data_IF_876446977578
#
_entry.id   IF_876446977578
#
_cell.length_a   1.000
_cell.length_b   1.000
_cell.length_c   1.000
_cell.angle_alpha   90.00
_cell.angle_beta   90.00
_cell.angle_gamma   90.00
#
_symmetry.space_group_name_H-M   'P 1'
#
loop_
_entity.id
_entity.type
_entity.pdbx_description
1 polymer ?
#
# COMPACT_ATOMS: atom_id res chain seq x y z
N UNK A 1 -0.35 24.27 11.54
CA UNK A 1 -0.63 22.93 11.91
C UNK A 1 -1.03 23.35 9.58
N UNK A 2 -0.46 22.41 8.59
CA UNK A 2 -0.74 22.81 7.02
C UNK A 2 -1.55 21.94 6.64
N UNK A 3 -2.79 22.40 6.02
CA UNK A 3 -3.36 21.71 4.81
C UNK A 3 -2.57 21.94 3.79
N UNK A 4 -2.26 20.00 3.47
CA UNK A 4 -1.53 20.39 1.71
C UNK A 4 -2.94 19.93 0.68
N UNK A 5 -2.72 21.35 0.36
CA UNK A 5 -3.19 21.03 -1.25
C UNK A 5 -2.72 20.18 -2.53
N UNK A 6 -3.46 19.27 -3.14
CA UNK A 6 -2.97 17.98 -3.58
C UNK A 6 -2.70 18.59 -5.30
N UNK A 7 -1.96 18.76 -5.68
CA UNK A 7 -1.90 19.29 -7.31
C UNK A 7 -1.36 17.99 -7.70
N UNK A 8 -0.71 18.08 -9.33
CA UNK A 8 -0.45 17.37 -10.00
C UNK A 8 1.40 16.93 -9.78
N UNK A 9 1.87 17.54 -9.40
CA UNK A 9 3.23 17.59 -8.64
C UNK A 9 3.46 16.79 -7.28
N UNK A 10 2.11 17.34 -6.55
CA UNK A 10 2.30 16.33 -5.33
C UNK A 10 2.09 14.79 -5.27
N UNK A 11 1.49 14.47 -6.76
CA UNK A 11 0.80 13.38 -7.00
C UNK A 11 1.78 12.57 -7.28
N UNK A 12 2.82 13.18 -8.15
CA UNK A 12 4.25 12.95 -8.77
C UNK A 12 5.12 12.32 -7.69
N UNK A 13 5.15 13.18 -6.69
CA UNK A 13 5.97 12.87 -5.48
C UNK A 13 5.47 11.53 -4.41
N UNK A 14 3.68 11.93 -4.74
CA UNK A 14 3.32 11.09 -3.79
C UNK A 14 3.49 8.84 -4.26
N UNK A 15 3.37 8.87 -5.96
CA UNK A 15 3.18 7.91 -6.11
C UNK A 15 5.19 7.22 -6.32
N UNK A 16 5.84 8.16 -6.64
CA UNK A 16 7.14 7.78 -6.85
C UNK A 16 7.62 6.95 -5.15
N UNK A 17 7.38 8.04 -4.05
CA UNK A 17 7.86 7.88 -3.10
C UNK A 17 7.10 6.82 -1.94
N UNK A 18 5.75 6.45 -2.43
CA UNK A 18 4.89 5.49 -2.35
C UNK A 18 5.51 4.09 -2.92
N UNK A 19 6.01 4.11 -4.45
CA UNK A 19 6.55 2.75 -4.98
C UNK A 19 8.21 2.47 -4.37
N UNK A 20 8.77 3.60 -3.25
CA UNK A 20 9.67 3.28 -3.26
C UNK A 20 9.19 2.71 -1.41
N UNK A 21 9.05 3.31 -0.54
CA UNK A 21 8.04 2.97 0.66
C UNK A 21 7.29 1.65 0.68
N UNK A 22 6.28 1.13 -0.72
CA UNK A 22 6.04 -0.17 -1.01
C UNK A 22 7.09 -1.31 -0.99
N UNK A 23 8.27 -1.50 -1.20
CA UNK A 23 8.87 -2.39 -0.59
C UNK A 23 9.05 -3.66 -1.82
N UNK A 24 8.71 -3.18 -2.98
CA UNK A 24 8.34 -4.61 -3.45
C UNK A 24 6.88 -4.75 -4.08
N UNK A 25 6.02 -3.93 -3.25
CA UNK A 25 4.73 -4.47 -3.57
C UNK A 25 3.82 -2.76 -3.55
N UNK A 26 2.65 -2.98 -3.05
CA UNK A 26 1.78 -1.68 -3.13
C UNK A 26 1.10 -1.12 -4.69
N UNK A 27 0.84 -1.73 -5.71
CA UNK A 27 0.67 -1.41 -6.57
C UNK A 27 1.57 -0.87 -8.00
N UNK A 28 1.17 -0.38 -9.03
CA UNK A 28 2.32 -0.17 -9.82
C UNK A 28 1.82 1.75 -9.91
N UNK A 29 3.16 2.01 -10.60
CA UNK A 29 3.07 3.47 -11.20
C UNK A 29 2.07 3.89 -11.82
N UNK A 30 1.90 3.74 -12.62
CA UNK A 30 0.97 3.87 -14.13
C UNK A 30 -0.22 3.79 -13.75
N UNK A 31 -0.76 2.67 -12.78
CA UNK A 31 -2.53 2.97 -11.97
C UNK A 31 -2.41 3.82 -11.29
N UNK A 32 -1.32 4.36 -10.06
CA UNK A 32 -1.48 5.56 -9.28
C UNK A 32 -1.39 6.42 -9.63
N UNK A 33 -0.93 7.10 -10.86
CA UNK A 33 -0.82 8.14 -11.82
C UNK A 33 -1.76 8.26 -12.46
N UNK A 34 -2.49 7.50 -13.13
CA UNK A 34 -3.63 7.47 -13.95
C UNK A 34 -5.05 7.76 -12.49
N UNK A 35 -4.77 6.70 -11.95
CA UNK A 35 -5.98 6.80 -11.08
C UNK A 35 -6.16 8.35 -10.01
N UNK A 36 -4.53 8.87 -10.00
CA UNK A 36 -4.73 9.90 -8.99
C UNK A 36 -4.81 11.23 -10.20
N UNK A 37 -4.49 11.28 -11.40
CA UNK A 37 -4.52 12.26 -12.60
C UNK A 37 -6.22 12.25 -12.80
N UNK A 38 -7.02 11.12 -12.13
CA UNK A 38 -8.31 11.14 -12.50
C UNK A 38 -9.00 11.71 -11.23
N UNK A 39 -8.63 11.43 -10.07
CA UNK A 39 -9.02 12.38 -8.97
C UNK A 39 -8.70 13.55 -8.97
N UNK A 40 -7.39 14.44 -9.65
CA UNK A 40 -7.33 15.76 -9.47
C UNK A 40 -8.39 16.35 -10.98
N UNK A 41 -8.76 15.68 -11.81
CA UNK A 41 -10.12 15.94 -12.35
C UNK A 41 -11.25 16.15 -12.06
N UNK A 42 -11.76 14.75 -11.27
CA UNK A 42 -12.82 15.22 -10.06
C UNK A 42 -12.70 16.33 -9.68
N UNK A 43 -11.99 16.69 -8.71
CA UNK A 43 -12.26 18.28 -7.87
C UNK A 43 -10.61 18.48 -7.11
N UNK A 44 -11.05 19.44 -6.18
CA UNK A 44 -10.00 19.64 -5.60
C UNK A 44 -9.66 18.47 -4.31
N UNK A 45 -8.49 18.31 -3.76
CA UNK A 45 -8.03 17.17 -3.09
C UNK A 45 -7.73 17.84 -1.85
N UNK A 46 -8.29 17.96 -0.74
CA UNK A 46 -7.41 18.46 0.33
C UNK A 46 -7.02 17.33 1.60
N UNK A 47 -5.56 17.42 2.07
CA UNK A 47 -4.95 16.66 2.92
C UNK A 47 -5.19 17.46 4.11
N UNK A 48 -5.55 16.62 5.06
CA UNK A 48 -5.39 17.11 6.58
C UNK A 48 -4.54 16.56 7.44
N UNK A 49 -3.89 17.43 8.98
CA UNK A 49 -4.07 16.52 10.05
C UNK A 49 -4.48 16.01 10.29
N UNK A 50 -4.63 14.55 11.11
CA UNK A 50 -5.29 14.20 12.04
C UNK A 50 -5.90 14.57 13.40
N UNK A 51 -5.18 15.82 13.86
CA UNK A 51 -5.66 16.57 15.00
C UNK A 51 -6.30 17.61 14.38
N UNK A 52 -6.93 17.90 12.88
CA UNK A 52 -7.56 18.66 12.33
C UNK A 52 -9.16 18.17 12.15
N UNK A 53 -9.02 16.73 12.46
CA UNK A 53 -10.57 16.38 12.19
C UNK A 53 -11.38 16.23 13.82
N UNK A 54 -12.44 16.88 13.66
CA UNK A 54 -13.05 16.60 14.88
C UNK A 54 -13.14 15.22 15.83
N UNK A 55 -13.34 15.19 16.99
CA UNK A 55 -12.99 14.01 17.61
C UNK A 55 -14.02 12.91 17.80
N UNK A 56 -15.31 13.49 17.52
CA UNK A 56 -16.64 12.81 17.28
C UNK A 56 -16.94 11.98 16.20
N UNK A 57 -15.91 12.16 14.43
CA UNK A 57 -16.10 11.96 13.64
C UNK A 57 -15.76 10.52 13.96
N UNK A 58 -15.93 9.87 12.41
CA UNK A 58 -15.05 8.39 12.19
C UNK A 58 -14.43 8.48 11.54
N UNK A 59 -12.91 7.97 11.08
CA UNK A 59 -12.47 7.94 10.18
C UNK A 59 -12.88 6.81 8.94
N UNK A 60 -12.75 6.30 7.83
CA UNK A 60 -12.72 5.04 7.06
C UNK A 60 -11.27 4.95 6.44
N UNK A 61 -10.93 3.99 6.07
CA UNK A 61 -10.13 3.38 4.78
C UNK A 61 -10.49 3.18 4.21
N UNK A 62 -9.78 3.53 2.79
CA UNK A 62 -9.99 3.40 1.33
C UNK A 62 -8.96 2.24 1.49
N UNK A 63 -8.95 1.79 0.41
CA UNK A 63 -7.99 0.35 -0.11
C UNK A 63 -8.68 0.01 -1.60
N UNK A 64 -8.59 -0.77 -2.64
CA UNK A 64 -8.58 -1.84 -3.87
C UNK A 64 -8.12 -3.59 -3.14
N UNK A 65 -8.87 -4.66 -3.38
CA UNK A 65 -8.76 -5.60 -3.25
C UNK A 65 -8.97 -6.36 -4.73
N UNK A 66 -7.97 -7.41 -5.05
CA UNK A 66 -8.03 -8.08 -6.33
C UNK A 66 -6.78 -8.54 -6.52
N UNK A 67 -6.33 -9.64 -7.51
CA UNK A 67 -5.18 -10.07 -8.34
C UNK A 67 -5.23 -9.72 -9.17
N UNK A 68 -3.93 -9.33 -9.23
CA UNK A 68 -3.09 -8.27 -10.63
C UNK A 68 -3.09 -8.87 -12.02
N UNK A 69 -2.84 -10.20 -12.14
CA UNK A 69 -3.01 -11.04 -13.10
C UNK A 69 -4.31 -11.74 -13.44
N UNK A 70 -5.44 -10.74 -13.23
CA UNK A 70 -6.57 -11.17 -12.89
C UNK A 70 -7.03 -10.74 -15.24
N UNK A 71 -7.43 -11.83 -15.92
CA UNK A 71 -7.71 -11.13 -17.01
C UNK A 71 -8.92 -10.00 -17.37
N UNK A 72 -9.65 -10.37 -16.01
CA UNK A 72 -11.39 -9.89 -16.40
C UNK A 72 -11.73 -8.43 -15.55
N UNK A 73 -10.38 -7.87 -14.73
CA UNK A 73 -10.43 -7.16 -13.37
C UNK A 73 -10.55 -5.57 -14.22
N UNK A 74 -11.91 -4.85 -13.79
CA UNK A 74 -12.16 -4.29 -13.75
C UNK A 74 -12.81 -3.42 -12.57
N UNK A 75 -12.32 -2.27 -12.48
CA UNK A 75 -12.86 -0.85 -11.49
C UNK A 75 -12.44 0.30 -11.95
N UNK A 76 -14.08 1.13 -12.43
CA UNK A 76 -14.48 2.36 -12.66
C UNK A 76 -13.87 3.60 -11.15
N UNK A 77 -13.41 4.72 -11.57
CA UNK A 77 -14.00 5.13 -10.32
C UNK A 77 -15.39 5.61 -9.87
N UNK A 78 -16.37 5.27 -10.54
CA UNK A 78 -17.86 5.52 -10.12
C UNK A 78 -17.85 4.40 -8.87
N UNK A 79 -17.81 3.29 -8.92
CA UNK A 79 -17.28 1.44 -8.02
C UNK A 79 -16.69 2.39 -6.76
N UNK A 80 -15.45 3.25 -6.79
CA UNK A 80 -15.28 3.71 -5.80
C UNK A 80 -15.54 4.45 -4.95
N UNK A 81 -16.13 5.35 -5.52
CA UNK A 81 -17.48 6.55 -5.20
C UNK A 81 -18.44 5.81 -4.16
N UNK A 82 -19.02 4.43 -5.36
CA UNK A 82 -20.38 4.03 -4.68
C UNK A 82 -19.91 3.16 -3.31
N UNK A 83 -18.74 2.85 -3.05
CA UNK A 83 -18.28 2.17 -1.89
C UNK A 83 -18.33 2.87 -0.95
N UNK A 84 -18.24 4.49 -0.84
CA UNK A 84 -18.30 4.51 0.42
C UNK A 84 -20.04 5.13 0.56
N UNK A 85 -20.78 5.48 -0.80
CA UNK A 85 -22.27 5.50 -0.57
C UNK A 85 -22.80 4.33 0.24
N UNK A 86 -22.52 3.55 -0.35
CA UNK A 86 -23.34 2.04 0.52
C UNK A 86 -22.44 2.25 1.81
N UNK A 87 -21.22 2.12 2.33
CA UNK A 87 -20.42 2.46 3.44
C UNK A 87 -21.92 3.25 4.56
N UNK A 88 -21.79 4.70 3.62
CA UNK A 88 -22.30 5.43 4.73
C UNK A 88 -24.07 5.26 4.83
N UNK A 89 -24.89 4.74 4.28
CA UNK A 89 -25.89 3.97 3.95
C UNK A 89 -25.94 2.83 5.25
N UNK A 90 -24.98 2.20 5.26
CA UNK A 90 -24.65 1.15 6.55
C UNK A 90 -24.67 1.43 7.56
N UNK A 91 -23.74 2.34 8.04
CA UNK A 91 -22.91 2.70 8.98
C UNK A 91 -23.72 4.45 9.55
N UNK A 92 -24.39 4.02 10.76
CA UNK A 92 -25.16 5.40 11.41
C UNK A 92 -24.15 6.46 11.69
N UNK A 93 -22.97 6.95 11.46
CA UNK A 93 -21.78 7.41 11.97
C UNK A 93 -21.36 8.45 11.27
N UNK A 94 -21.12 10.16 11.23
CA UNK A 94 -20.47 10.93 10.63
C UNK A 94 -18.90 10.65 10.22
N UNK A 95 -18.47 10.59 8.81
CA UNK A 95 -17.32 10.43 8.49
C UNK A 95 -17.13 12.09 8.68
N UNK A 96 -15.31 11.97 8.84
CA UNK A 96 -14.27 13.15 9.44
C UNK A 96 -13.83 13.07 7.99
N UNK A 97 -13.05 11.79 7.93
CA UNK A 97 -11.94 12.18 6.49
C UNK A 97 -11.75 10.59 5.92
N UNK A 98 -11.07 10.24 4.82
CA UNK A 98 -10.31 9.45 4.30
C UNK A 98 -8.96 8.93 4.39
N UNK A 99 -8.48 7.69 5.27
CA UNK A 99 -6.92 7.52 5.18
C UNK A 99 -7.03 6.35 4.09
N UNK A 100 -5.60 6.30 3.36
CA UNK A 100 -5.15 4.79 2.33
C UNK A 100 -5.03 4.14 3.48
N UNK A 101 -5.08 3.02 2.56
CA UNK A 101 -4.65 1.29 3.59
C UNK A 101 -2.87 1.40 3.81
N UNK A 102 -2.02 1.66 2.98
CA UNK A 102 -1.12 1.95 2.97
C UNK A 102 -0.03 2.85 2.12
N UNK A 103 1.14 2.80 1.87
CA UNK A 103 2.02 3.92 1.02
C UNK A 103 2.26 2.67 0.13
N UNK A 104 2.06 3.03 -1.07
CA UNK A 104 2.52 1.83 -2.58
C UNK A 104 2.24 2.97 -3.74
N UNK A 105 2.60 2.59 -4.66
CA UNK A 105 2.71 3.15 -5.85
C UNK A 105 1.17 3.35 -6.35
N UNK A 106 0.17 2.22 -6.15
CA UNK A 106 -0.80 2.70 -6.53
C UNK A 106 -1.62 2.78 -5.24
N UNK A 107 -1.59 2.23 -4.07
CA UNK A 107 -2.60 2.33 -2.94
C UNK A 107 -2.13 3.77 -2.13
N UNK A 108 -1.21 4.25 -1.63
CA UNK A 108 -1.13 5.90 -1.43
C UNK A 108 -1.88 6.71 -2.03
N UNK A 109 -2.82 6.37 -3.57
CA UNK A 109 -3.60 6.76 -4.02
C UNK A 109 -4.84 6.74 -3.34
N UNK A 110 -5.23 5.18 -3.29
CA UNK A 110 -6.09 4.77 -2.63
C UNK A 110 -7.45 5.66 -1.47
N UNK A 111 -8.84 6.19 -1.97
CA UNK A 111 -9.57 7.41 -1.82
C UNK A 111 -8.86 8.93 -2.37
N UNK A 112 -8.46 8.36 -3.31
CA UNK A 112 -8.21 10.11 -3.83
C UNK A 112 -9.22 10.72 -4.82
N UNK A 113 -9.97 9.42 -5.29
CA UNK A 113 -10.64 9.97 -6.08
C UNK A 113 -12.17 9.93 -5.18
N UNK A 114 -12.73 9.02 -4.45
CA UNK A 114 -13.72 9.60 -3.30
C UNK A 114 -13.61 10.69 -2.51
N UNK A 115 -12.45 10.86 -2.30
CA UNK A 115 -12.20 12.37 -1.40
C UNK A 115 -12.48 14.05 -2.26
N UNK A 116 -12.15 13.79 -3.79
CA UNK A 116 -12.28 14.59 -4.62
C UNK A 116 -13.89 14.70 -4.81
N UNK A 117 -14.82 13.50 -5.48
CA UNK A 117 -15.92 13.57 -5.83
C UNK A 117 -16.22 13.58 -4.53
N UNK A 118 -16.80 13.13 -3.36
CA UNK A 118 -17.04 13.45 -2.21
C UNK A 118 -17.25 14.14 -1.64
N UNK A 119 -16.68 15.03 -1.49
CA UNK A 119 -16.00 16.43 -0.40
C UNK A 119 -15.56 16.20 0.53
N UNK A 120 -14.61 14.82 0.81
CA UNK A 120 -14.55 13.78 2.02
C UNK A 120 -12.99 14.59 1.84
N UNK A 121 -11.96 15.14 3.00
CA UNK A 121 -10.54 15.27 3.74
C UNK A 121 -9.67 13.83 3.68
N UNK A 122 -8.68 13.78 2.76
CA UNK A 122 -7.62 12.76 2.96
C UNK A 122 -7.41 13.36 4.39
N UNK A 123 -6.76 12.19 5.11
CA UNK A 123 -6.04 12.39 6.73
C UNK A 123 -4.49 11.65 6.15
N UNK A 124 -3.61 12.24 6.56
CA UNK A 124 -1.96 12.03 6.53
C UNK A 124 -2.19 10.78 7.77
N UNK A 125 -2.67 9.98 7.97
CA UNK A 125 -2.24 9.10 8.63
C UNK A 125 -3.16 7.05 7.91
N UNK A 126 -2.10 7.00 6.57
CA UNK A 126 -2.51 5.91 6.27
C UNK A 126 -2.09 4.54 7.63
N UNK A 127 -3.18 3.27 7.51
CA UNK A 127 -2.51 2.58 8.15
C UNK A 127 -1.41 1.71 8.27
N UNK A 128 -0.73 1.84 7.38
CA UNK A 128 0.81 2.01 7.64
C UNK A 128 1.59 2.70 6.34
N UNK A 129 2.69 3.09 6.50
CA UNK A 129 3.71 3.96 5.56
C UNK A 129 4.42 2.66 4.88
N UNK A 130 4.28 1.70 5.09
CA UNK A 130 4.47 0.60 3.64
C UNK A 130 3.59 0.02 3.05
N UNK A 131 3.50 -0.45 2.14
CA UNK A 131 2.92 -1.94 1.73
C UNK A 131 2.99 -3.17 2.61
N UNK A 132 1.86 -3.74 2.55
CA UNK A 132 1.78 -5.19 3.40
C UNK A 132 0.75 -6.11 2.39
N UNK A 133 1.11 -7.43 2.70
CA UNK A 133 0.24 -8.57 1.60
C UNK A 133 -1.07 -8.54 2.02
N UNK A 134 -1.30 -8.35 3.71
CA UNK A 134 -3.20 -8.43 4.15
C UNK A 134 -3.59 -7.39 4.28
N UNK A 135 -4.88 -7.44 4.34
CA UNK A 135 -5.88 -6.80 4.56
C UNK A 135 -6.23 -6.45 5.91
N UNK A 136 -5.51 -7.48 7.13
CA UNK A 136 -5.27 -7.69 8.34
C UNK A 136 -4.62 -7.21 8.30
N UNK A 137 -3.57 -7.50 8.31
CA UNK A 137 -1.90 -6.59 8.63
C UNK A 137 -2.50 -4.86 7.74
N UNK A 138 -3.16 -4.69 7.61
CA UNK A 138 -3.87 -2.99 7.31
C UNK A 138 -4.52 -2.62 8.21
N UNK A 139 -5.38 -3.40 9.20
CA UNK A 139 -6.11 -2.99 9.83
C UNK A 139 -5.85 -2.29 11.21
N UNK A 140 -5.04 -1.69 11.04
CA UNK A 140 -3.76 -1.16 12.05
C UNK A 140 -4.04 -1.79 13.90
N UNK A 141 -4.42 -3.29 13.98
CA UNK A 141 -4.38 -4.26 15.18
C UNK A 141 -5.82 -4.26 15.55
N UNK A 142 -7.07 -4.18 14.69
CA UNK A 142 -8.20 -4.25 15.25
C UNK A 142 -8.49 -5.67 15.56
N UNK A 143 -8.04 -6.43 14.65
CA UNK A 143 -8.31 -7.99 14.83
C UNK A 143 -7.55 -8.28 16.15
N UNK A 144 -7.33 -8.00 17.08
CA UNK A 144 -6.72 -7.71 18.40
C UNK A 144 -7.83 -7.67 19.26
N UNK A 145 -9.01 -6.73 19.30
CA UNK A 145 -10.06 -5.71 20.01
C UNK A 145 -10.85 -7.22 19.77
N UNK A 146 -11.17 -7.86 20.71
CA UNK A 146 -12.13 -8.77 20.71
C UNK A 146 -13.75 -8.65 20.21
N UNK A 147 -14.03 -7.22 20.63
CA UNK A 147 -15.56 -6.95 20.56
C UNK A 147 -15.09 -5.84 19.53
N UNK A 148 -14.49 -5.81 18.30
CA UNK A 148 -14.59 -4.53 16.88
C UNK A 148 -15.11 -5.69 16.49
N UNK A 149 -16.09 -4.48 15.56
CA UNK A 149 -16.73 -4.94 14.52
C UNK A 149 -16.76 -4.43 13.58
N UNK A 150 -16.02 -4.83 12.19
CA UNK A 150 -15.47 -4.42 11.34
C UNK A 150 -16.92 -4.99 10.44
N UNK A 151 -16.53 -3.25 9.42
CA UNK A 151 -17.71 -2.71 8.11
C UNK A 151 -17.07 -2.78 6.89
N UNK A 152 -17.26 -3.46 6.57
CA UNK A 152 -16.52 -3.50 4.82
C UNK A 152 -17.69 -3.63 3.87
N UNK A 153 -17.29 -2.13 2.56
CA UNK A 153 -17.78 -2.54 1.62
C UNK A 153 -16.98 -2.59 -0.01
N UNK A 154 -17.47 -3.84 -0.61
CA UNK A 154 -16.71 -3.87 -2.02
C UNK A 154 -17.44 -3.60 -3.15
N UNK A 155 -16.88 -2.97 -4.06
CA UNK A 155 -17.88 -2.44 -4.88
C UNK A 155 -16.60 -2.81 -6.36
N UNK A 156 -17.20 -3.44 -7.50
CA UNK A 156 -16.59 -3.38 -8.73
C UNK A 156 -16.80 -4.63 -10.00
N UNK A 157 -15.90 -4.91 -10.77
CA UNK A 157 -16.33 -5.77 -12.13
C UNK A 157 -17.35 -5.33 -12.90
N UNK A 158 -17.06 -5.76 -13.89
CA UNK A 158 -17.65 -5.07 -15.08
C UNK A 158 -19.14 -5.55 -15.45
N UNK A 159 -20.07 -4.61 -15.68
CA UNK A 159 -21.45 -4.93 -16.31
C UNK A 159 -21.65 -5.61 -17.09
N UNK A 160 -21.51 -5.29 -18.52
CA UNK A 160 -21.35 -5.74 -19.45
C UNK A 160 -21.08 -7.09 -19.62
N UNK A 161 -20.46 -7.95 -19.03
CA UNK A 161 -20.31 -9.57 -18.62
C UNK A 161 -20.57 -10.01 -17.65
N UNK A 162 -21.56 -9.46 -16.70
CA UNK A 162 -22.55 -9.45 -15.72
C UNK A 162 -21.85 -10.53 -14.27
N UNK A 163 -20.33 -9.33 -14.33
CA UNK A 163 -19.35 -9.67 -12.92
C UNK A 163 -19.73 -8.27 -12.18
N UNK A 164 -20.45 -7.17 -12.15
CA UNK A 164 -20.51 -6.49 -11.28
C UNK A 164 -21.35 -6.56 -10.18
N UNK A 165 -20.63 -6.03 -8.87
CA UNK A 165 -20.48 -6.86 -7.61
C UNK A 165 -20.79 -5.45 -6.25
N UNK A 166 -21.92 -6.00 -5.88
CA UNK A 166 -21.87 -4.61 -4.66
C UNK A 166 -21.88 -5.59 -3.29
N UNK A 167 -21.00 -4.92 -2.62
CA UNK A 167 -21.68 -5.88 -1.02
C UNK A 167 -21.14 -4.86 -0.13
N UNK A 168 -22.06 -5.27 0.92
CA UNK A 168 -21.52 -4.83 2.75
C UNK A 168 -21.91 -6.09 3.56
N UNK A 169 -20.40 -6.15 3.98
CA UNK A 169 -20.46 -7.08 5.02
C UNK A 169 -19.77 -6.91 6.46
N UNK A 170 -20.27 -7.21 7.59
CA UNK A 170 -20.12 -6.99 8.90
C UNK A 170 -19.54 -8.09 9.46
N UNK A 171 -18.58 -7.99 10.68
CA UNK A 171 -18.14 -9.46 11.56
C UNK A 171 -16.71 -8.79 11.65
N UNK A 172 -15.93 -10.10 11.95
CA UNK A 172 -14.46 -9.88 12.72
C UNK A 172 -14.08 -9.36 11.21
N UNK A 173 -12.42 -9.28 11.61
CA UNK A 173 -11.51 -8.61 10.71
C UNK A 173 -11.26 -9.60 9.41
N UNK A 174 -11.05 -10.64 10.35
CA UNK A 174 -10.58 -11.87 9.31
C UNK A 174 -11.68 -12.45 8.61
N UNK A 175 -12.79 -12.36 8.79
CA UNK A 175 -14.08 -12.75 8.22
C UNK A 175 -14.69 -12.00 6.82
N UNK A 176 -14.50 -10.85 6.97
CA UNK A 176 -14.94 -9.91 6.37
C UNK A 176 -13.90 -9.65 5.63
N UNK A 177 -12.65 -9.92 5.97
CA UNK A 177 -11.80 -9.29 4.85
C UNK A 177 -11.49 -11.00 3.92
N UNK A 178 -11.77 -11.89 3.86
CA UNK A 178 -11.91 -13.14 3.21
C UNK A 178 -13.02 -13.08 2.36
N UNK A 179 -14.40 -12.29 2.85
CA UNK A 179 -15.56 -12.27 1.92
C UNK A 179 -15.44 -11.29 0.85
N UNK A 180 -14.52 -9.74 1.54
CA UNK A 180 -14.18 -9.10 0.32
C UNK A 180 -13.28 -9.84 -0.70
N UNK A 181 -12.16 -10.63 -0.42
CA UNK A 181 -11.60 -11.21 -1.29
C UNK A 181 -11.96 -11.93 -2.72
N UNK A 182 -13.50 -12.57 -2.08
CA UNK A 182 -14.22 -13.99 -1.89
C UNK A 182 -15.03 -12.81 -3.46
N UNK A 183 -15.30 -11.45 -3.56
CA UNK A 183 -16.21 -10.62 -3.74
C UNK A 183 -15.59 -9.90 -5.14
N UNK A 184 -14.11 -9.56 -4.88
CA UNK A 184 -12.96 -10.16 -5.81
C UNK A 184 -12.93 -10.85 -6.97
N UNK A 185 -12.83 -12.03 -6.62
CA UNK A 185 -13.27 -12.86 -8.01
C UNK A 185 -13.91 -12.77 -8.64
N UNK A 186 -15.50 -12.71 -7.55
CA UNK A 186 -16.50 -12.73 -8.33
C UNK A 186 -16.70 -11.90 -9.52
N UNK A 187 -15.75 -10.33 -9.00
CA UNK A 187 -15.73 -9.40 -9.66
C UNK A 187 -15.21 -9.65 -10.94
N UNK A 188 -14.39 -10.93 -11.16
CA UNK A 188 -13.51 -10.87 -12.33
C UNK A 188 -11.50 -10.36 -11.84
N UNK A 189 -11.72 -9.84 -10.78
CA UNK A 189 -10.16 -9.49 -10.31
C UNK A 189 -10.06 -8.38 -9.33
N UNK A 190 -10.76 -7.45 -9.36
CA UNK A 190 -10.34 -6.51 -8.44
C UNK A 190 -12.27 -5.43 -7.79
N UNK A 191 -12.02 -4.88 -6.88
CA UNK A 191 -13.12 -4.89 -6.05
C UNK A 191 -12.58 -3.07 -5.03
N UNK A 192 -12.90 -1.57 -5.13
CA UNK A 192 -12.88 -0.59 -4.48
C UNK A 192 -13.50 -0.84 -3.43
N UNK A 193 -12.53 -0.81 -1.83
CA UNK A 193 -12.88 -1.22 -0.93
C UNK A 193 -12.73 0.24 0.05
N UNK A 194 -13.58 -0.28 1.03
CA UNK A 194 -14.23 0.94 2.03
C UNK A 194 -14.69 0.34 3.70
N UNK A 195 -13.55 0.35 4.49
CA UNK A 195 -13.52 -0.67 5.53
C UNK A 195 -13.12 0.31 6.83
N UNK A 196 -13.38 -0.69 7.94
CA UNK A 196 -13.08 -0.49 9.30
C UNK A 196 -12.96 1.14 9.93
N UNK A 197 -14.51 1.36 10.03
CA UNK A 197 -14.93 2.37 10.68
C UNK A 197 -13.70 2.55 12.15
N UNK A 198 -13.10 3.82 12.45
CA UNK A 198 -12.39 3.83 13.67
C UNK A 198 -12.52 5.59 14.07
N UNK A 199 -11.90 6.06 15.49
CA UNK A 199 -12.54 7.29 15.85
C UNK A 199 -11.05 7.77 16.03
N UNK A 200 -11.00 8.85 15.51
CA UNK A 200 -10.01 9.66 15.35
C UNK A 200 -8.89 9.09 16.59
N UNK A 201 -9.65 9.46 17.84
CA UNK A 201 -8.22 8.95 19.28
C UNK A 201 -7.70 7.33 18.72
N UNK A 202 -8.42 6.72 17.86
CA UNK A 202 -7.80 5.29 18.05
C UNK A 202 -6.73 5.40 16.63
N UNK A 203 -7.15 6.28 15.28
CA UNK A 203 -6.18 6.63 14.47
C UNK A 203 -4.98 7.60 14.80
N UNK A 204 -4.88 8.32 15.67
CA UNK A 204 -3.44 8.90 16.81
C UNK A 204 -2.69 8.46 17.24
N UNK A 205 -3.38 6.76 17.65
CA UNK A 205 -2.46 5.94 18.65
C UNK A 205 -1.85 4.65 17.22
N UNK A 206 -2.69 4.04 16.32
CA UNK A 206 -2.08 3.00 15.91
C UNK A 206 -2.42 3.05 14.38
N UNK A 207 -2.47 4.16 13.79
CA UNK A 207 -1.83 4.70 12.55
C UNK A 207 -0.93 5.21 12.13
N UNK A 208 0.05 4.91 10.84
CA UNK A 208 1.42 5.56 10.06
C UNK A 208 1.48 7.18 10.17
N UNK A 209 1.26 8.07 11.72
CA UNK A 209 0.67 9.52 11.24
C UNK A 209 1.90 9.78 10.12
N UNK A 210 1.83 10.87 9.68
CA UNK A 210 2.44 11.62 8.50
C UNK A 210 2.99 10.67 7.66
N UNK A 211 2.57 9.79 7.24
CA UNK A 211 2.50 8.39 6.27
C UNK A 211 2.75 9.03 4.80
N UNK A 212 2.13 9.64 4.75
CA UNK A 212 1.95 10.21 3.18
C UNK A 212 2.95 11.41 3.20
N UNK A 213 2.71 12.35 4.04
CA UNK A 213 3.69 13.43 4.13
C UNK A 213 5.09 12.39 3.43
N UNK A 214 5.74 11.34 3.59
CA UNK A 214 6.85 11.04 4.43
C UNK A 214 7.19 10.42 2.66
N UNK A 215 5.98 9.66 2.55
CA UNK A 215 6.06 9.75 0.69
C UNK A 215 6.60 10.44 0.01
N UNK A 216 5.73 11.69 -0.31
CA UNK A 216 5.92 12.90 -0.99
C UNK A 216 6.90 13.50 -0.39
N UNK A 217 7.50 13.40 0.73
CA UNK A 217 8.82 14.31 0.36
C UNK A 217 10.02 13.28 0.33
N UNK A 218 9.73 11.76 0.50
CA UNK A 218 11.16 11.07 -0.29
C UNK A 218 10.85 10.73 -1.65
N UNK A 219 9.72 11.26 -2.33
CA UNK A 219 9.24 11.05 -3.71
C UNK A 219 9.87 12.71 -3.99
N UNK A 220 9.96 13.37 -3.92
CA UNK A 220 10.71 14.80 -4.22
C UNK A 220 12.28 14.81 -3.81
N UNK A 221 12.91 14.19 -3.01
CA UNK A 221 14.44 13.50 -3.02
C UNK A 221 14.57 12.99 -4.10
N UNK A 222 13.98 11.46 -4.42
CA UNK A 222 14.36 10.98 -5.45
C UNK A 222 14.06 11.38 -6.28
N UNK A 223 13.03 12.33 -7.33
CA UNK A 223 12.69 12.57 -8.25
C UNK A 223 13.98 13.81 -9.15
N UNK A 224 14.23 14.65 -7.98
CA UNK A 224 15.33 15.30 -7.74
C UNK A 224 16.65 15.07 -8.11
N UNK A 225 17.10 13.95 -7.77
CA UNK A 225 18.38 13.12 -7.70
C UNK A 225 17.89 12.43 -9.13
N UNK A 226 16.72 11.26 -9.24
CA UNK A 226 16.91 11.08 -11.03
C UNK A 226 17.02 12.23 -11.90
N UNK A 227 16.21 13.05 -11.71
CA UNK A 227 16.50 14.41 -12.99
C UNK A 227 18.01 14.73 -12.87
N UNK A 228 18.62 14.75 -12.40
CA UNK A 228 20.20 15.00 -12.25
C UNK A 228 20.59 14.01 -12.69
N UNK A 229 21.08 12.53 -12.23
CA UNK A 229 21.82 11.48 -12.67
C UNK A 229 20.90 10.04 -12.18
N UNK A 230 20.12 8.98 -13.32
CA UNK A 230 19.33 8.34 -13.14
C UNK A 230 20.29 7.48 -11.93
N UNK A 231 21.78 6.99 -12.00
CA UNK A 231 22.79 5.93 -11.15
C UNK A 231 23.04 6.75 -9.90
N UNK A 232 22.55 7.79 -9.46
CA UNK A 232 22.74 8.27 -7.64
C UNK A 232 21.32 8.04 -7.30
N UNK A 233 20.10 8.00 -7.99
CA UNK A 233 18.65 8.28 -6.95
C UNK A 233 18.93 7.41 -5.94
N UNK A 234 19.48 6.00 -6.05
CA UNK A 234 19.21 5.23 -5.47
C UNK A 234 19.83 5.24 -3.91
N UNK A 235 21.12 6.00 -4.40
CA UNK A 235 21.91 6.82 -3.11
C UNK A 235 21.19 7.60 -2.17
N UNK A 236 20.50 8.36 -3.31
CA UNK A 236 19.56 9.74 -2.58
C UNK A 236 18.97 8.93 -2.04
N UNK A 237 18.14 8.28 -2.03
CA UNK A 237 16.84 7.35 -1.30
C UNK A 237 17.44 6.47 -0.20
N UNK A 238 18.57 5.90 0.02
CA UNK A 238 18.71 5.40 0.73
C UNK A 238 19.51 6.67 1.88
N UNK A 239 20.11 7.37 1.77
CA UNK A 239 20.37 8.67 1.98
C UNK A 239 19.46 9.07 2.81
N UNK A 240 17.98 9.62 2.48
CA UNK A 240 17.23 10.07 3.16
C UNK A 240 16.44 9.09 3.93
N UNK A 241 16.55 7.93 3.95
CA UNK A 241 16.25 6.89 4.71
C UNK A 241 17.03 6.19 5.56
N UNK A 242 18.02 6.75 6.42
CA UNK A 242 19.01 6.03 6.60
C UNK A 242 19.17 5.13 6.59
N UNK A 243 19.15 4.42 4.98
CA UNK A 243 19.65 3.36 4.82
C UNK A 243 20.82 2.98 4.12
N UNK A 244 21.42 1.79 3.11
CA UNK A 244 22.23 1.78 2.22
C UNK A 244 21.87 0.69 1.11
N UNK A 245 22.66 1.19 0.05
CA UNK A 245 22.64 0.32 -1.29
C UNK A 245 23.52 -1.00 -0.81
N UNK A 246 23.16 -1.62 -0.51
CA UNK A 246 23.79 -2.97 -0.29
C UNK A 246 24.80 -4.34 -1.35
N UNK A 247 24.10 -3.87 -1.78
CA UNK A 247 24.37 -4.49 -3.77
C UNK A 247 24.15 -4.07 -4.99
N UNK A 248 24.99 -4.01 -6.00
CA UNK A 248 24.74 -3.95 -7.23
C UNK A 248 24.81 -4.96 -7.77
N UNK A 249 24.27 -6.00 -8.80
CA UNK A 249 24.42 -6.75 -9.43
C UNK A 249 22.81 -7.23 -10.55
N UNK A 250 23.41 -8.36 -11.20
CA UNK A 250 22.40 -8.93 -11.99
C UNK A 250 21.82 -10.10 -11.48
N UNK A 251 20.23 -9.58 -11.84
CA UNK A 251 19.16 -11.03 -11.50
C UNK A 251 19.22 -12.45 -11.99
N UNK A 252 20.01 -13.30 -11.10
CA UNK A 252 20.35 -14.64 -11.73
C UNK A 252 18.95 -15.53 -11.96
N UNK A 253 18.46 -15.44 -11.03
CA UNK A 253 17.06 -16.60 -10.59
C UNK A 253 15.76 -15.90 -10.43
N UNK A 254 14.76 -15.79 -10.58
CA UNK A 254 13.16 -15.79 -9.83
C UNK A 254 13.01 -17.13 -10.02
N UNK A 255 11.99 -17.39 -8.91
CA UNK A 255 11.36 -18.38 -8.72
C UNK A 255 9.68 -17.75 -7.61
N UNK A 256 8.66 -17.96 -9.11
CA UNK A 256 7.48 -17.42 -8.31
C UNK A 256 6.37 -18.24 -8.47
N UNK A 257 5.51 -18.40 -7.85
CA UNK A 257 4.72 -19.14 -7.12
C UNK A 257 2.97 -18.31 -6.91
N UNK A 258 1.90 -17.96 -7.90
CA UNK A 258 1.33 -17.31 -7.50
C UNK A 258 -0.11 -17.88 -6.76
N UNK A 259 -0.60 -18.19 -5.66
CA UNK A 259 -1.18 -18.97 -4.74
C UNK A 259 -2.69 -17.89 -4.12
N UNK A 260 -3.95 -18.59 -3.82
CA UNK A 260 -4.93 -17.50 -2.97
C UNK A 260 -5.16 -16.40 -3.45
N UNK A 261 -4.37 -15.84 -4.71
CA UNK A 261 -4.61 -14.10 -5.39
C UNK A 261 -3.07 -13.68 -4.87
N UNK A 262 -1.87 -14.36 -3.69
CA UNK A 262 -0.87 -13.78 -3.86
C UNK A 262 0.06 -14.23 -4.34
N UNK A 263 1.20 -13.31 -4.70
CA UNK A 263 2.77 -13.58 -5.48
C UNK A 263 3.76 -13.75 -3.98
N UNK A 264 4.35 -15.38 -4.42
CA UNK A 264 5.33 -15.58 -3.76
C UNK A 264 6.19 -15.85 -4.25
N UNK A 265 7.57 -15.80 -3.79
CA UNK A 265 8.91 -16.15 -4.07
C UNK A 265 10.07 -15.62 -3.72
N UNK A 266 10.71 -15.99 -4.18
CA UNK A 266 12.65 -15.84 -4.02
C UNK A 266 13.10 -15.17 -5.55
N UNK A 267 13.90 -14.11 -5.46
CA UNK A 267 15.18 -13.27 -6.46
C UNK A 267 16.52 -14.01 -5.70
N UNK A 268 16.66 -14.04 -6.97
CA UNK A 268 18.45 -14.41 -6.50
C UNK A 268 19.50 -13.20 -7.82
N UNK A 269 20.60 -12.38 -6.46
CA UNK A 269 21.37 -11.40 -7.24
C UNK A 269 22.52 -11.91 -6.27
N UNK A 270 23.40 -12.38 -7.49
CA UNK A 270 24.68 -13.18 -6.94
C UNK A 270 25.00 -13.80 -5.52
N UNK A 271 25.16 -13.04 -4.39
CA UNK A 271 24.95 -14.39 -2.94
C UNK A 271 23.99 -13.69 -2.47
N UNK A 272 23.38 -13.14 -2.36
CA UNK A 272 22.19 -11.90 -2.08
C UNK A 272 20.54 -12.66 -2.60
N UNK A 273 20.03 -13.39 -1.51
CA UNK A 273 18.24 -14.16 -1.95
C UNK A 273 17.40 -12.87 -1.17
N UNK A 274 16.62 -12.29 -2.05
CA UNK A 274 15.15 -12.05 -1.17
C UNK A 274 13.85 -12.82 -1.48
N UNK A 275 13.35 -13.00 -0.34
CA UNK A 275 11.87 -13.75 -0.58
C UNK A 275 11.13 -12.64 -0.59
N UNK A 276 9.87 -12.85 -1.28
CA UNK A 276 8.45 -11.95 -1.48
C UNK A 276 7.59 -12.97 -1.33
N UNK A 277 6.10 -11.98 -0.77
CA UNK A 277 4.88 -12.29 -0.45
C UNK A 277 4.08 -11.11 -1.15
N UNK A 278 3.97 -10.86 -2.37
CA UNK A 278 3.76 -9.19 -2.95
C UNK A 278 4.63 -8.24 -2.71
N UNK A 279 5.17 -8.02 -1.49
CA UNK A 279 6.58 -6.98 -1.33
C UNK A 279 7.60 -8.50 -0.85
N UNK A 280 8.65 -7.69 -0.59
CA UNK A 280 9.91 -8.51 -0.43
C UNK A 280 10.01 -8.05 1.33
N UNK A 281 10.06 -9.81 1.72
CA UNK A 281 10.05 -9.83 3.44
C UNK A 281 10.83 -10.28 3.63
N UNK A 282 12.40 -10.75 3.31
CA UNK A 282 13.60 -11.11 3.89
C UNK A 282 14.77 -10.45 2.46
N UNK A 283 15.99 -10.14 3.51
CA UNK A 283 17.23 -10.26 2.45
C UNK A 283 18.10 -10.91 3.08
N UNK A 284 18.78 -11.85 2.69
CA UNK A 284 19.82 -12.96 3.03
C UNK A 284 21.64 -12.59 1.76
N UNK A 285 22.44 -12.59 2.26
CA UNK A 285 23.65 -12.83 1.74
C UNK A 285 24.22 -14.27 2.18
N UNK A 286 24.42 -15.38 1.61
CA UNK A 286 24.99 -16.18 1.69
C UNK A 286 24.20 -17.18 2.80
N UNK A 287 22.89 -16.88 3.45
CA UNK A 287 22.15 -17.35 4.25
C UNK A 287 22.11 -16.70 5.48
N UNK A 288 22.92 -16.01 5.63
CA UNK A 288 23.15 -14.79 6.63
C UNK A 288 21.68 -13.71 6.99
N UNK A 289 21.05 -13.35 7.40
CA UNK A 289 20.62 -12.40 7.27
C UNK A 289 20.42 -10.71 7.83
N UNK A 290 20.20 -9.59 6.67
CA UNK A 290 20.39 -8.57 6.13
C UNK A 290 19.52 -7.90 6.65
N UNK A 291 18.16 -8.15 6.73
CA UNK A 291 17.18 -7.43 6.63
C UNK A 291 15.79 -8.46 6.48
N UNK A 292 14.55 -8.05 7.59
CA UNK A 292 13.52 -8.75 7.90
C UNK A 292 12.43 -7.86 8.02
N UNK A 293 10.94 -8.23 7.08
CA UNK A 293 10.14 -7.31 7.28
C UNK A 293 9.56 -6.88 8.56
N UNK A 294 9.14 -5.87 9.05
CA UNK A 294 8.79 -4.27 8.48
C UNK A 294 9.68 -3.91 8.09
N UNK A 295 11.01 -3.87 7.74
CA UNK A 295 12.35 -2.93 7.28
C UNK A 295 11.96 -3.42 5.61
N UNK A 296 12.32 -2.00 5.23
CA UNK A 296 12.29 -1.88 3.65
C UNK A 296 13.55 -2.48 3.01
N UNK A 297 13.22 -3.21 1.95
CA UNK A 297 13.77 -3.96 1.16
C UNK A 297 13.43 -3.31 -0.35
N UNK A 298 14.30 -2.84 -0.98
CA UNK A 298 13.95 -1.93 -2.33
C UNK A 298 15.00 -2.64 -3.56
N UNK A 299 14.11 -2.80 -4.67
CA UNK A 299 15.01 -2.64 -5.37
C UNK A 299 15.07 -1.95 -6.37
N UNK A 300 15.99 -1.28 -7.18
CA UNK A 300 16.15 -0.30 -8.34
C UNK A 300 16.91 -1.13 -9.76
N UNK A 301 16.30 -0.15 -10.71
CA UNK A 301 16.85 -0.68 -11.91
C UNK A 301 17.98 -0.12 -12.08
N UNK A 302 19.71 -0.40 -12.37
CA UNK A 302 20.96 0.01 -12.02
C UNK A 302 21.05 0.99 -13.11
N UNK A 303 20.70 1.14 -14.17
CA UNK A 303 20.82 2.10 -15.42
C UNK A 303 19.77 3.05 -15.33
N UNK A 304 18.24 3.14 -15.17
CA UNK A 304 17.54 3.87 -15.31
C UNK A 304 17.27 4.47 -13.85
N UNK A 305 17.54 4.11 -12.70
CA UNK A 305 17.77 4.63 -11.42
C UNK A 305 16.03 4.27 -10.78
N UNK A 306 15.49 3.57 -11.51
CA UNK A 306 13.51 3.38 -11.21
C UNK A 306 13.56 2.72 -10.35
N UNK A 307 12.56 2.42 -9.42
CA UNK A 307 12.47 1.37 -8.54
C UNK A 307 11.92 0.28 -8.87
N UNK A 308 12.05 -1.18 -8.89
CA UNK A 308 11.69 -2.18 -9.25
C UNK A 308 10.62 -3.09 -8.11
N UNK A 309 9.57 -3.09 -8.75
CA UNK A 309 8.86 -4.06 -8.01
C UNK A 309 9.12 -5.82 -8.00
N UNK A 310 8.93 -6.42 -7.11
CA UNK A 310 8.68 -7.68 -7.12
C UNK A 310 7.92 -8.28 -8.64
N UNK A 311 6.50 -7.38 -9.23
CA UNK A 311 6.18 -7.55 -9.83
C UNK A 311 6.39 -7.21 -11.27
N UNK A 312 7.50 -6.45 -11.30
CA UNK A 312 8.24 -5.79 -12.28
C UNK A 312 9.56 -6.63 -12.70
N UNK A 313 10.55 -7.38 -11.41
CA UNK A 313 11.67 -7.45 -11.65
C UNK A 313 11.61 -8.83 -12.37
N UNK A 314 12.88 -8.63 -13.32
CA UNK A 314 13.39 -9.91 -14.86
C UNK A 314 14.26 -10.24 -14.37
N UNK A 315 14.16 -11.64 -14.91
CA UNK A 315 16.00 -12.21 -15.04
C UNK A 315 16.87 -11.37 -15.70
N UNK A 316 18.32 -11.62 -15.31
CA UNK A 316 19.00 -10.76 -16.27
C UNK A 316 19.20 -9.20 -16.72
N UNK A 317 18.06 -8.98 -15.37
CA UNK A 317 18.01 -7.55 -15.02
C UNK A 317 19.28 -6.35 -14.00
N UNK A 318 19.94 -5.71 -14.08
CA UNK A 318 21.16 -5.17 -12.96
C UNK A 318 20.30 -4.18 -12.52
N UNK A 319 20.20 -4.39 -10.82
CA UNK A 319 19.58 -4.25 -10.00
C UNK A 319 20.43 -3.50 -8.82
N UNK A 320 19.89 -2.63 -8.33
CA UNK A 320 20.98 -2.10 -6.97
C UNK A 320 19.75 -2.59 -5.58
N UNK A 321 19.76 -3.21 -4.75
CA UNK A 321 19.39 -3.52 -3.36
C UNK A 321 19.25 -2.34 -2.28
N UNK A 322 18.41 -1.56 -1.86
CA UNK A 322 18.01 -0.74 -0.68
C UNK A 322 17.48 -1.53 0.36
N UNK A 323 18.24 -1.38 1.04
CA UNK A 323 17.58 -1.38 2.75
C UNK A 323 17.56 -0.92 3.54
N UNK A 324 16.74 -0.54 4.72
CA UNK A 324 16.55 0.61 5.74
C UNK A 324 16.18 -0.30 6.82
N UNK A 325 15.90 0.18 7.81
CA UNK A 325 15.24 -0.35 9.20
C UNK A 325 13.89 0.23 9.23
N UNK A 326 13.25 -0.57 9.96
CA UNK A 326 11.42 -0.52 10.35
C UNK A 326 11.38 0.91 10.72
N UNK A 327 12.53 1.36 11.94
CA UNK A 327 12.62 2.65 12.58
C UNK A 327 12.61 3.65 11.89
N UNK A 328 13.04 3.79 10.67
CA UNK A 328 13.08 5.09 9.98
C UNK A 328 11.88 5.08 8.85
N UNK A 329 10.93 4.00 9.30
CA UNK A 329 9.88 4.47 8.75
C UNK A 329 8.75 4.55 9.54
N UNK A 330 7.29 5.32 8.86
CA UNK A 330 6.26 5.79 9.65
C UNK A 330 5.17 3.98 9.49
N UNK A 331 5.28 3.56 10.38
CA UNK A 331 4.49 2.31 10.50
C UNK A 331 3.26 2.24 11.72
N UNK A 332 2.31 1.80 11.14
CA UNK A 332 1.08 1.39 12.07
C UNK A 332 1.12 0.27 13.13
N UNK A 333 0.19 0.05 13.75
CA UNK A 333 -0.08 -1.37 14.83
C UNK A 333 0.24 -2.36 13.91
N UNK A 334 -0.23 -2.47 12.94
CA UNK A 334 -0.34 -3.70 12.14
C UNK A 334 0.88 -4.01 11.84
N UNK A 335 1.88 -3.68 11.68
CA UNK A 335 3.28 -3.71 11.38
C UNK A 335 4.12 -4.43 12.50
N UNK A 336 3.57 -4.01 13.96
CA UNK A 336 4.32 -4.45 15.10
C UNK A 336 3.06 -6.03 15.55
N UNK A 337 2.65 -6.48 15.14
CA UNK A 337 1.91 -7.55 15.48
C UNK A 337 2.85 -8.96 15.25
N UNK A 338 3.40 -9.00 16.30
CA UNK A 338 3.90 -10.46 15.93
C UNK A 338 3.24 -11.94 15.28
N UNK A 339 2.05 -12.32 15.87
CA UNK A 339 1.07 -13.16 15.16
C UNK A 339 1.13 -13.06 13.41
N UNK A 340 0.99 -11.97 13.24
CA UNK A 340 0.93 -11.67 11.52
C UNK A 340 2.17 -11.62 11.15
N UNK A 341 3.31 -11.11 11.44
CA UNK A 341 4.66 -11.52 11.21
C UNK A 341 4.93 -12.77 11.31
N UNK A 342 4.97 -13.43 11.82
CA UNK A 342 4.91 -15.07 11.98
C UNK A 342 4.32 -15.77 10.80
N UNK A 343 2.99 -15.37 10.76
CA UNK A 343 2.46 -15.96 9.41
C UNK A 343 3.47 -15.82 7.94
N UNK A 344 3.19 -14.29 7.99
CA UNK A 344 4.08 -13.56 7.24
C UNK A 344 5.46 -14.89 7.08
N UNK A 345 6.34 -15.37 7.60
CA UNK A 345 7.33 -15.96 8.00
C UNK A 345 7.13 -17.62 7.11
N UNK A 346 6.08 -18.08 7.63
CA UNK A 346 5.58 -19.29 7.15
C UNK A 346 5.58 -19.16 6.01
N UNK A 347 4.86 -18.36 5.35
CA UNK A 347 4.16 -17.81 4.01
C UNK A 347 5.42 -18.11 2.97
N UNK A 348 6.59 -17.35 3.20
CA UNK A 348 7.85 -17.48 2.22
C UNK A 348 8.57 -18.85 3.26
N UNK A 349 8.49 -19.46 3.94
CA UNK A 349 9.24 -20.11 4.85
C UNK A 349 10.63 -20.09 5.08
N UNK A 350 10.71 -18.66 5.77
CA UNK A 350 11.48 -17.85 6.24
C UNK A 350 10.73 -17.79 8.13
N UNK A 351 11.98 -17.89 8.92
CA UNK A 351 11.94 -16.98 10.35
C UNK A 351 11.71 -15.65 10.14
N UNK A 352 10.90 -14.72 10.31
CA UNK A 352 11.26 -13.39 10.57
C UNK A 352 11.35 -12.31 11.47
N UNK A 353 10.58 -13.18 12.68
CA UNK A 353 10.79 -12.56 13.79
C UNK A 353 11.61 -14.00 15.04
#
# INVERSE_FOLDING_TARGET
MGKIKIDNEVLNYAVFGGNILGGGGGGSRKVGMELGKAALGYGNIQMLDIDDIPEDRLIITCSAVGAPAANLQRMSPEDAIDAIKIFKRNVDKKIGGIITNENGAGSSINGWIQSAALDLPLVDAPCNGRAHPTGVMGSMGLNNIKDYVSCQTAVGGNPEINKHIEIFVKGSIENTSNMVRKASVCAGGLVAVVRNPVTVKYVKKNAALHGVKHAIELGKVFLKALGKNPCTAPEKTAEYLNGEIIADGRVDRIDLKTSGGFDTGKVRVGSFEITFWNEYMTLEKNGERLASFPDLIMTFDSNTGLPVTSAEIKKDQNVKILKTSRENLRLGSGMRDVNLITQAGEIVNKKIL
#
